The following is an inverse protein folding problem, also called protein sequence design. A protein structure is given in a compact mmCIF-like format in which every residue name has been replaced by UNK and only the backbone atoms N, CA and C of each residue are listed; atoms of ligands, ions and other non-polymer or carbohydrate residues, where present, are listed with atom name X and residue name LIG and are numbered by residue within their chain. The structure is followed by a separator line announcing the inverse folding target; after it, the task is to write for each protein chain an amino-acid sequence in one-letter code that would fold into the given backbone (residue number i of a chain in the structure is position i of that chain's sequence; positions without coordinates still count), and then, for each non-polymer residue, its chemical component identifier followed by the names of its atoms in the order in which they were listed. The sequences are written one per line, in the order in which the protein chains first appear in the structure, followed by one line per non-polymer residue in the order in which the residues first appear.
data_IF_695887370256
#
_entry.id   IF_695887370256
#
_cell.length_a   1.000
_cell.length_b   1.000
_cell.length_c   1.000
_cell.angle_alpha   90.00
_cell.angle_beta   90.00
_cell.angle_gamma   90.00
#
_symmetry.space_group_name_H-M   'P 1'
#
loop_
_entity.id
_entity.type
_entity.pdbx_description
1 polymer ?
#
# COMPACT_ATOMS: atom_id res chain seq x y z
N UNK A 1 -4.34 23.23 24.91
CA UNK A 1 -3.35 22.84 24.52
C UNK A 1 -2.75 23.61 23.90
N UNK A 2 -1.31 24.61 23.69
CA UNK A 2 -1.43 25.37 23.21
C UNK A 2 -0.96 25.16 21.86
N UNK A 3 -1.64 26.12 20.80
CA UNK A 3 -1.62 26.16 19.20
C UNK A 3 -0.40 25.11 18.77
N UNK A 4 0.86 25.52 19.11
CA UNK A 4 2.00 25.64 18.91
C UNK A 4 2.02 24.14 19.19
N UNK A 5 1.37 23.22 19.57
CA UNK A 5 1.88 21.69 19.77
C UNK A 5 1.27 20.90 19.46
N UNK A 6 0.57 21.28 18.48
CA UNK A 6 -0.88 20.46 17.94
C UNK A 6 0.22 19.89 16.83
N UNK A 7 0.76 20.61 15.32
CA UNK A 7 1.53 20.08 14.46
C UNK A 7 3.21 18.84 15.10
N UNK A 8 3.51 19.44 16.04
CA UNK A 8 4.86 18.91 16.75
C UNK A 8 3.84 17.50 17.39
N UNK A 9 3.22 17.39 18.05
CA UNK A 9 2.78 16.05 18.35
C UNK A 9 2.01 14.95 17.27
N UNK A 10 1.38 15.81 16.34
CA UNK A 10 1.09 14.71 15.28
C UNK A 10 2.55 14.57 14.53
N UNK A 11 3.80 15.01 13.98
CA UNK A 11 4.48 14.46 13.45
C UNK A 11 5.45 13.30 14.44
N UNK A 12 5.56 13.84 15.27
CA UNK A 12 6.24 12.60 16.66
C UNK A 12 5.30 11.09 16.77
N UNK A 13 4.20 11.59 16.81
CA UNK A 13 3.24 10.10 16.60
C UNK A 13 3.24 9.94 15.25
N UNK A 14 3.42 10.42 14.13
CA UNK A 14 3.48 9.87 12.94
C UNK A 14 5.00 8.98 12.96
N UNK A 15 6.08 9.54 13.26
CA UNK A 15 6.84 9.30 12.95
C UNK A 15 7.24 7.85 13.60
N UNK A 16 6.35 7.56 14.84
CA UNK A 16 6.66 6.82 15.86
C UNK A 16 5.54 5.35 15.43
N UNK A 17 4.34 5.70 15.22
CA UNK A 17 3.74 4.26 13.52
C UNK A 17 4.57 4.31 12.85
N UNK A 18 4.96 4.97 12.16
CA UNK A 18 5.55 4.69 10.34
C UNK A 18 7.16 3.99 10.82
N UNK A 19 7.72 4.34 11.98
CA UNK A 19 9.26 3.56 12.34
C UNK A 19 9.01 2.41 12.43
N UNK A 20 7.33 1.48 12.67
CA UNK A 20 7.71 0.33 12.82
C UNK A 20 6.51 -0.14 11.68
N UNK A 21 7.36 -1.18 10.95
CA UNK A 21 6.85 -1.69 9.03
C UNK A 21 5.79 -2.69 9.58
N UNK A 22 5.15 -3.30 10.62
CA UNK A 22 3.99 -3.84 10.87
C UNK A 22 3.20 -2.63 11.16
N UNK A 23 3.05 -1.68 11.60
CA UNK A 23 2.25 -0.59 11.44
C UNK A 23 1.12 -0.22 10.62
N UNK A 24 2.08 0.04 9.82
CA UNK A 24 1.86 0.78 7.92
C UNK A 24 3.08 0.10 7.22
N UNK A 25 3.03 0.05 5.66
CA UNK A 25 3.73 -0.06 4.86
C UNK A 25 4.84 0.90 4.32
N UNK A 26 5.68 0.91 3.92
CA UNK A 26 6.42 2.20 3.50
C UNK A 26 5.40 3.25 2.97
N UNK A 27 5.99 4.46 2.73
CA UNK A 27 4.42 5.68 2.39
C UNK A 27 3.56 5.45 2.49
N UNK A 28 2.84 3.69 3.27
CA UNK A 28 1.56 4.23 3.24
C UNK A 28 0.93 4.60 4.42
N UNK A 29 -1.03 4.68 4.43
CA UNK A 29 -1.13 5.48 5.54
C UNK A 29 -0.81 7.18 5.40
N UNK A 30 -1.67 8.10 6.67
CA UNK A 30 -1.58 9.12 7.01
C UNK A 30 -2.30 9.41 8.39
N UNK A 31 -1.71 10.30 8.54
CA UNK A 31 -2.08 10.88 10.58
C UNK A 31 -2.71 12.32 10.35
N UNK A 32 -3.35 12.38 10.97
CA UNK A 32 -3.92 14.31 11.19
C UNK A 32 -4.22 14.73 12.87
N UNK A 33 -4.37 15.92 12.73
CA UNK A 33 -5.02 16.57 14.15
C UNK A 33 -5.31 17.85 13.62
N UNK A 34 -6.26 18.02 14.16
CA UNK A 34 -7.37 19.63 14.18
C UNK A 34 -7.18 19.99 15.58
N UNK A 35 -7.39 21.53 14.99
CA UNK A 35 -6.65 22.37 16.42
C UNK A 35 -7.43 23.88 15.57
N UNK A 36 -7.40 24.07 16.48
CA UNK A 36 -7.69 26.29 16.46
C UNK A 36 -6.57 27.21 16.54
N UNK A 37 -6.72 27.45 15.13
CA UNK A 37 -5.73 29.20 15.31
C UNK A 37 -6.25 30.43 15.04
N UNK A 38 -5.45 31.16 15.46
CA UNK A 38 -6.05 32.77 15.07
C UNK A 38 -5.46 33.12 13.73
N UNK A 39 -6.70 33.17 12.85
CA UNK A 39 -6.39 34.05 11.67
C UNK A 39 -5.30 35.33 11.67
N UNK A 40 -4.29 35.05 10.84
CA UNK A 40 -3.35 36.36 11.01
C UNK A 40 -4.20 37.58 10.46
N UNK A 41 -5.18 37.19 9.15
CA UNK A 41 -5.59 38.77 8.25
C UNK A 41 -6.75 38.81 8.87
N UNK A 42 -7.58 37.96 9.31
CA UNK A 42 -9.08 38.57 10.27
C UNK A 42 -8.96 38.57 11.64
N UNK A 43 -7.91 38.25 12.10
CA UNK A 43 -7.98 37.68 13.77
C UNK A 43 -9.00 37.18 14.21
N UNK A 44 -9.51 36.59 13.83
CA UNK A 44 -10.69 35.58 14.33
C UNK A 44 -10.14 33.82 14.43
N UNK A 45 -11.15 33.33 15.70
CA UNK A 45 -10.33 31.79 15.49
C UNK A 45 -10.98 30.82 14.51
N UNK A 46 -9.97 30.08 13.80
CA UNK A 46 -10.29 29.34 12.97
C UNK A 46 -9.85 27.94 12.85
N UNK A 47 -10.62 26.81 12.86
CA UNK A 47 -10.14 25.50 12.91
C UNK A 47 -9.66 24.86 11.81
N UNK A 48 -8.50 24.44 12.35
CA UNK A 48 -7.54 23.86 10.98
C UNK A 48 -7.47 22.22 10.99
N UNK A 49 -7.21 21.52 9.90
CA UNK A 49 -6.38 20.28 9.93
C UNK A 49 -5.44 20.46 9.46
N UNK A 50 -4.22 19.97 10.16
CA UNK A 50 -3.00 19.24 9.95
C UNK A 50 -2.66 17.63 9.69
N UNK A 51 -2.71 17.57 8.18
CA UNK A 51 -2.66 15.88 7.64
C UNK A 51 -1.74 15.96 6.75
N UNK A 52 -1.27 14.64 6.72
CA UNK A 52 0.21 14.16 5.98
C UNK A 52 -0.16 14.14 4.64
N UNK A 53 0.59 14.50 3.37
CA UNK A 53 0.00 15.18 2.75
C UNK A 53 0.25 13.86 1.49
N UNK A 54 0.55 14.04 0.35
CA UNK A 54 0.30 12.83 -0.66
C UNK A 54 2.40 12.39 -0.67
N UNK A 55 2.75 11.74 -1.18
CA UNK A 55 3.39 10.87 -0.94
C UNK A 55 4.50 10.83 0.41
N UNK A 56 5.95 10.95 0.48
CA UNK A 56 6.19 10.55 1.54
C UNK A 56 6.29 9.15 2.73
N UNK A 57 7.38 9.17 3.53
CA UNK A 57 7.07 8.17 4.44
C UNK A 57 6.60 8.48 5.88
N UNK A 58 5.68 7.59 6.72
CA UNK A 58 4.97 8.43 7.78
C UNK A 58 6.55 8.43 8.76
N UNK A 59 7.65 7.52 8.50
CA UNK A 59 8.31 7.15 10.00
C UNK A 59 9.52 8.84 9.75
N UNK A 60 9.17 9.39 8.50
CA UNK A 60 10.14 10.12 8.60
C UNK A 60 9.44 11.60 8.46
N UNK A 61 8.22 12.22 8.67
CA UNK A 61 7.00 13.04 8.58
C UNK A 61 7.97 14.54 9.23
N UNK A 62 8.08 15.33 8.50
CA UNK A 62 8.39 16.56 8.84
C UNK A 62 7.17 17.84 8.78
N UNK A 63 7.40 18.78 8.87
CA UNK A 63 6.86 20.06 8.84
C UNK A 63 6.33 20.47 7.43
N UNK A 64 7.10 20.24 6.50
CA UNK A 64 6.99 20.18 5.30
C UNK A 64 6.12 19.20 4.76
N UNK A 65 6.13 18.01 5.59
CA UNK A 65 5.17 17.30 5.16
C UNK A 65 3.77 17.27 5.39
N UNK A 66 3.40 18.36 5.90
CA UNK A 66 1.63 18.71 6.25
C UNK A 66 1.15 19.40 5.26
N UNK A 67 0.46 18.76 4.82
CA UNK A 67 -1.08 19.72 4.25
C UNK A 67 -2.07 20.50 4.95
N UNK A 68 -1.88 21.80 5.09
CA UNK A 68 -3.36 22.70 6.19
C UNK A 68 -4.30 23.41 5.83
N UNK A 69 -5.48 22.24 6.55
CA UNK A 69 -6.68 23.01 5.42
C UNK A 69 -7.54 23.57 6.56
N UNK A 70 -8.26 24.64 6.20
CA UNK A 70 -9.42 25.02 6.60
C UNK A 70 -10.83 24.02 6.90
N UNK A 71 -11.10 23.58 8.35
CA UNK A 71 -11.53 22.89 8.48
C UNK A 71 -13.59 23.03 7.76
N UNK A 72 -13.63 24.81 8.17
CA UNK A 72 -14.79 24.56 7.39
C UNK A 72 -15.07 24.84 6.07
N UNK A 73 -14.01 25.13 5.40
CA UNK A 73 -13.88 24.99 4.14
C UNK A 73 -13.69 23.18 3.68
N UNK A 74 -13.34 22.75 4.04
CA UNK A 74 -13.29 21.46 3.76
C UNK A 74 -15.00 20.62 4.40
N UNK A 75 -15.33 20.95 5.14
CA UNK A 75 -16.35 20.26 5.50
C UNK A 75 -17.75 20.94 4.66
N UNK A 76 -17.74 22.53 4.14
CA UNK A 76 -18.52 23.06 3.26
C UNK A 76 -18.43 22.01 1.92
N UNK A 77 -17.67 21.14 1.33
CA UNK A 77 -17.66 20.44 0.53
C UNK A 77 -18.74 19.34 0.03
N UNK A 78 -19.58 19.01 1.29
CA UNK A 78 -20.36 18.02 1.78
C UNK A 78 -21.33 18.55 0.31
N UNK A 79 -22.01 19.91 0.37
CA UNK A 79 -22.48 20.17 -0.27
C UNK A 79 -22.48 20.48 -1.44
N UNK A 80 -21.94 20.19 -2.00
CA UNK A 80 -21.11 20.52 -3.52
C UNK A 80 -20.69 19.14 -4.01
N UNK A 81 -20.70 18.09 -3.21
CA UNK A 81 -20.18 16.45 -3.40
C UNK A 81 -21.04 16.05 -4.56
N UNK A 82 -20.23 15.95 -6.04
CA UNK A 82 -20.89 15.42 -6.99
C UNK A 82 -21.64 13.69 -7.38
N UNK A 83 -20.94 13.20 -6.45
CA UNK A 83 -21.30 11.59 -6.12
C UNK A 83 -19.84 10.68 -6.78
N UNK A 84 -19.87 9.49 -6.75
CA UNK A 84 -18.58 8.89 -6.12
C UNK A 84 -18.46 8.77 -7.77
N UNK A 85 -19.30 9.11 -9.08
CA UNK A 85 -19.05 9.15 -10.39
C UNK A 85 -17.93 9.56 -10.79
N UNK A 86 -18.00 10.93 -9.88
CA UNK A 86 -17.38 12.47 -10.11
C UNK A 86 -16.02 12.91 -8.73
N UNK A 87 -16.11 11.51 -8.09
CA UNK A 87 -15.40 12.32 -6.67
C UNK A 87 -13.83 12.66 -6.98
N UNK A 88 -13.28 12.34 -7.92
CA UNK A 88 -11.81 12.66 -8.24
C UNK A 88 -11.99 14.17 -8.64
N UNK A 89 -13.10 15.05 -8.71
CA UNK A 89 -13.08 16.35 -8.86
C UNK A 89 -12.88 17.02 -7.57
N UNK A 90 -12.97 16.42 -6.44
CA UNK A 90 -12.64 16.99 -5.03
C UNK A 90 -11.46 17.22 -4.93
N UNK A 91 -10.84 16.38 -5.12
CA UNK A 91 -9.35 16.52 -4.74
C UNK A 91 -8.56 17.80 -5.57
N UNK A 92 -8.99 18.00 -6.58
CA UNK A 92 -8.88 19.70 -6.81
C UNK A 92 -9.67 20.85 -6.29
N UNK A 93 -10.34 20.57 -5.51
CA UNK A 93 -11.26 21.28 -4.39
C UNK A 93 -10.86 21.43 -3.45
N UNK A 94 -9.62 20.06 -2.51
CA UNK A 94 -8.94 20.66 -1.67
C UNK A 94 -8.12 21.89 -2.08
N UNK A 95 -7.28 21.77 -2.91
CA UNK A 95 -6.09 23.42 -3.14
C UNK A 95 -7.19 24.44 -2.39
N UNK A 96 -8.30 24.65 -2.57
CA UNK A 96 -9.02 25.84 -2.05
C UNK A 96 -9.40 25.86 -0.69
N UNK A 97 -9.02 25.09 0.08
CA UNK A 97 -9.22 24.23 1.68
C UNK A 97 -7.82 25.07 1.95
N UNK A 98 -6.92 24.85 1.80
CA UNK A 98 -5.53 25.62 2.02
C UNK A 98 -5.91 26.10 2.82
N UNK A 99 -5.01 26.75 3.61
CA UNK A 99 -4.55 27.67 4.57
C UNK A 99 -3.49 28.15 4.26
N UNK A 100 -2.92 29.19 4.15
CA UNK A 100 -1.83 30.25 3.81
C UNK A 100 -1.40 29.61 3.22
N UNK A 101 0.42 29.81 3.16
CA UNK A 101 0.76 29.55 1.76
C UNK A 101 0.78 27.91 1.34
N UNK A 102 0.06 27.32 2.24
CA UNK A 102 -0.06 25.72 1.53
C UNK A 102 0.54 24.79 2.30
N UNK A 103 1.44 23.90 1.91
CA UNK A 103 2.14 22.56 2.61
C UNK A 103 2.27 21.75 1.41
N UNK A 104 2.41 20.65 1.95
CA UNK A 104 2.14 19.49 0.70
C UNK A 104 0.90 19.47 0.58
N UNK A 105 1.04 18.95 -1.04
CA UNK A 105 -0.29 18.65 -1.27
C UNK A 105 -1.31 18.39 -0.50
N UNK A 106 -2.49 17.83 -0.32
CA UNK A 106 -3.49 17.46 0.05
C UNK A 106 -3.46 15.75 -0.74
N UNK A 107 -3.28 15.06 0.24
CA UNK A 107 -3.67 13.03 0.08
C UNK A 107 -5.25 13.01 -0.41
N UNK A 108 -5.18 12.21 -1.23
CA UNK A 108 -6.87 11.98 -1.63
C UNK A 108 -7.50 11.40 -0.19
N UNK A 109 -7.07 10.45 0.81
CA UNK A 109 -7.90 10.89 2.06
C UNK A 109 -8.06 11.58 3.13
N UNK A 110 -7.88 13.05 2.61
CA UNK A 110 -8.06 14.31 3.31
C UNK A 110 -9.30 14.59 3.81
N UNK A 111 -10.57 13.61 2.99
CA UNK A 111 -11.81 14.04 3.13
C UNK A 111 -11.95 13.20 4.56
N UNK A 112 -11.61 12.03 4.81
CA UNK A 112 -11.69 11.16 5.66
C UNK A 112 -11.16 11.67 7.15
N UNK A 113 -10.30 12.21 7.04
CA UNK A 113 -9.53 13.34 8.08
C UNK A 113 -10.04 14.56 8.28
N UNK A 114 -10.77 15.21 7.60
CA UNK A 114 -11.99 16.35 7.81
C UNK A 114 -13.04 16.16 8.17
N UNK A 115 -13.55 14.98 7.67
CA UNK A 115 -15.13 14.54 8.21
C UNK A 115 -15.34 13.88 8.93
N UNK A 116 -14.66 13.06 9.35
CA UNK A 116 -14.76 12.12 10.81
C UNK A 116 -14.32 13.17 11.68
N UNK A 117 -15.88 13.08 12.71
CA UNK A 117 -15.81 13.95 14.23
C UNK A 117 -14.76 13.29 15.31
N UNK A 118 -13.48 13.57 14.88
CA UNK A 118 -12.50 13.41 16.06
C UNK A 118 -11.19 14.37 15.85
N UNK A 119 -10.91 14.87 17.20
CA UNK A 119 -9.61 15.75 17.03
C UNK A 119 -8.43 15.07 16.11
N UNK A 120 -8.20 13.90 16.81
CA UNK A 120 -6.92 12.92 15.62
C UNK A 120 -7.15 11.50 15.31
N UNK A 121 -7.03 11.32 13.98
CA UNK A 121 -7.00 10.47 12.64
C UNK A 121 -5.91 9.70 12.44
N UNK A 122 -5.59 8.16 12.62
CA UNK A 122 -4.73 7.77 11.80
C UNK A 122 -5.36 6.59 11.08
N UNK A 123 -4.88 6.54 9.73
CA UNK A 123 -5.32 5.66 8.57
C UNK A 123 -4.09 4.96 8.53
N UNK A 124 -3.88 3.69 8.58
CA UNK A 124 -3.05 2.61 8.71
C UNK A 124 -3.19 1.52 8.05
N UNK A 125 -1.93 0.99 7.17
CA UNK A 125 -1.91 -0.07 6.19
C UNK A 125 -1.00 -1.52 7.34
N UNK A 126 -0.96 -2.01 8.19
CA UNK A 126 -0.63 -2.96 8.71
C UNK A 126 -1.30 -4.09 8.41
N UNK A 127 -0.71 -5.25 8.18
CA UNK A 127 -0.35 -6.92 7.53
C UNK A 127 -1.57 -6.96 8.13
N UNK A 128 -1.65 -7.07 9.50
CA UNK A 128 -2.58 -7.63 10.14
C UNK A 128 -4.47 -7.31 9.95
N UNK A 129 -4.36 -6.12 10.04
CA UNK A 129 -5.54 -5.09 9.71
C UNK A 129 -6.23 -5.71 8.12
N UNK A 130 -4.72 -5.43 7.55
CA UNK A 130 -5.32 -5.88 5.74
C UNK A 130 -5.36 -6.83 5.50
N UNK A 131 -4.99 -8.16 6.83
CA UNK A 131 -5.23 -9.38 6.47
C UNK A 131 -7.11 -9.58 6.89
N UNK A 132 -7.36 -8.91 7.66
CA UNK A 132 -8.78 -9.14 7.91
C UNK A 132 -9.98 -8.40 7.19
N UNK A 133 -9.06 -7.33 6.81
CA UNK A 133 -9.72 -6.61 5.82
C UNK A 133 -10.10 -7.53 3.76
N UNK A 134 -8.98 -8.20 4.49
CA UNK A 134 -8.92 -9.42 2.97
C UNK A 134 -9.42 -10.91 2.86
N UNK A 135 -10.05 -10.70 3.94
CA UNK A 135 -10.38 -12.06 4.42
C UNK A 135 -12.05 -12.00 3.44
N UNK A 136 -12.64 -13.26 3.09
CA UNK A 136 -13.83 -13.50 2.56
C UNK A 136 -15.04 -13.26 3.58
N UNK A 137 -14.54 -13.42 4.87
CA UNK A 137 -15.50 -13.01 6.19
C UNK A 137 -14.98 -11.72 6.74
N UNK A 138 -14.36 -11.06 6.56
CA UNK A 138 -13.97 -10.29 6.79
C UNK A 138 -14.64 -9.18 8.03
N UNK A 139 -15.62 -8.74 7.35
CA UNK A 139 -16.30 -8.12 8.25
C UNK A 139 -17.08 -8.89 9.99
N UNK A 140 -17.45 -10.08 9.42
CA UNK A 140 -17.59 -11.39 10.63
C UNK A 140 -16.30 -11.65 11.47
N UNK A 141 -15.10 -11.60 11.08
CA UNK A 141 -14.25 -11.60 11.42
C UNK A 141 -13.87 -10.39 12.51
N UNK A 142 -13.72 -9.33 11.67
CA UNK A 142 -13.92 -7.94 12.66
C UNK A 142 -14.42 -7.62 13.53
N UNK A 143 -15.88 -8.10 13.89
CA UNK A 143 -16.82 -8.31 14.52
C UNK A 143 -16.29 -9.41 15.89
N UNK A 144 -16.06 -10.63 15.15
CA UNK A 144 -15.28 -11.67 16.32
C UNK A 144 -14.24 -11.53 16.99
N UNK A 145 -13.41 -10.57 16.01
CA UNK A 145 -12.07 -9.93 16.95
C UNK A 145 -11.99 -8.71 17.88
N UNK A 146 -13.28 -7.83 17.81
CA UNK A 146 -13.54 -6.66 18.36
C UNK A 146 -14.66 -6.63 19.25
N UNK A 147 -15.34 -6.87 18.77
CA UNK A 147 -16.98 -6.78 19.29
C UNK A 147 -17.46 -5.35 18.69
N UNK A 148 -17.78 -4.47 19.99
CA UNK A 148 -18.59 -3.19 19.23
C UNK A 148 -17.13 -2.20 19.14
N UNK A 149 -15.82 -2.33 19.91
CA UNK A 149 -14.90 -0.90 19.24
C UNK A 149 -14.26 -0.78 18.23
N UNK A 150 -14.71 -1.93 17.30
CA UNK A 150 -14.00 -1.89 15.44
C UNK A 150 -15.20 -2.07 15.04
N UNK A 151 -16.06 -1.07 14.14
CA UNK A 151 -16.40 -1.49 13.09
C UNK A 151 -16.17 -1.71 11.84
N UNK A 152 -16.68 -1.75 10.75
CA UNK A 152 -16.38 -2.52 9.65
C UNK A 152 -16.81 -1.32 8.13
N UNK A 153 -16.26 -1.25 7.41
CA UNK A 153 -16.71 -0.44 6.08
C UNK A 153 -16.14 -1.07 4.84
N UNK A 154 -16.88 -1.52 4.06
CA UNK A 154 -17.22 -2.58 2.73
C UNK A 154 -15.97 -1.55 1.88
N UNK A 155 -15.17 -2.61 0.93
CA UNK A 155 -14.15 -1.64 0.17
C UNK A 155 -15.10 -0.72 -0.65
N UNK A 156 -14.48 0.28 -0.96
CA UNK A 156 -14.33 1.73 -1.40
C UNK A 156 -13.30 2.36 -1.99
N UNK A 157 -13.11 2.41 -3.33
CA UNK A 157 -11.74 3.46 -3.56
C UNK A 157 -11.66 4.47 -2.49
N UNK A 158 -10.36 4.67 -2.33
CA UNK A 158 -9.86 5.99 -1.57
C UNK A 158 -10.16 7.31 -2.45
N UNK A 159 -11.05 7.97 -1.49
CA UNK A 159 -11.84 9.02 -2.04
C UNK A 159 -12.68 10.21 -0.94
N UNK A 160 -13.50 10.67 -1.41
CA UNK A 160 -14.61 12.03 -0.92
C UNK A 160 -15.30 10.80 -0.05
N UNK A 161 -15.72 9.78 -1.19
CA UNK A 161 -16.99 8.73 -0.51
C UNK A 161 -16.34 8.10 0.49
N UNK A 162 -15.38 7.78 0.77
CA UNK A 162 -14.77 6.76 1.83
C UNK A 162 -14.76 7.74 2.95
N UNK A 163 -14.47 9.04 3.03
CA UNK A 163 -14.61 9.68 4.20
C UNK A 163 -15.52 10.16 4.82
N UNK A 164 -16.65 10.17 3.58
CA UNK A 164 -18.51 9.97 4.16
C UNK A 164 -18.88 8.56 4.81
N UNK A 165 -18.59 7.63 4.49
CA UNK A 165 -18.68 5.99 4.89
C UNK A 165 -18.35 6.12 5.80
N UNK A 166 -17.01 6.52 6.49
CA UNK A 166 -16.21 6.29 7.72
C UNK A 166 -16.62 7.45 8.39
N UNK A 167 -17.48 8.62 8.27
CA UNK A 167 -17.98 9.21 9.18
C UNK A 167 -19.02 8.91 9.31
N UNK A 168 -19.77 8.33 8.62
CA UNK A 168 -21.35 7.91 9.27
C UNK A 168 -21.34 7.09 9.89
N UNK A 169 -20.51 6.02 9.82
CA UNK A 169 -19.85 4.59 10.57
C UNK A 169 -19.63 4.86 11.95
N UNK A 170 -18.70 6.19 12.25
CA UNK A 170 -18.46 6.19 13.42
C UNK A 170 -19.76 7.27 14.58
N UNK A 171 -20.41 7.87 13.74
CA UNK A 171 -22.19 8.71 14.22
C UNK A 171 -22.72 7.36 14.58
N UNK A 172 -22.53 6.08 14.12
CA UNK A 172 -23.40 4.88 14.44
C UNK A 172 -23.27 4.39 15.26
N UNK A 173 -21.58 4.57 15.10
CA UNK A 173 -20.86 3.28 16.48
C UNK A 173 -19.76 4.69 17.35
N UNK A 174 -20.76 5.28 17.99
CA UNK A 174 -19.99 6.47 18.96
C UNK A 174 -18.89 5.52 20.46
N UNK A 175 -19.18 4.18 20.15
CA UNK A 175 -18.26 3.81 21.76
C UNK A 175 -16.68 2.78 20.64
N UNK A 176 -17.00 3.04 19.24
CA UNK A 176 -16.09 2.51 18.54
C UNK A 176 -14.61 3.23 18.29
N UNK A 177 -13.31 2.84 18.29
CA UNK A 177 -12.04 3.37 18.53
C UNK A 177 -11.56 3.44 17.30
N UNK A 178 -11.93 2.52 16.18
CA UNK A 178 -11.63 2.91 14.15
C UNK A 178 -12.54 1.82 14.11
N UNK A 179 -12.16 1.24 12.57
CA UNK A 179 -12.82 0.64 11.75
C UNK A 179 -11.68 -0.05 11.04
N UNK A 180 -11.93 -1.02 10.59
CA UNK A 180 -11.18 -2.15 8.99
C UNK A 180 -11.91 -1.56 8.37
N UNK A 181 -11.04 -1.27 6.99
CA UNK A 181 -12.02 -0.84 5.94
C UNK A 181 -11.71 -2.35 4.25
N UNK A 182 -12.69 -2.91 4.32
CA UNK A 182 -12.53 -3.69 3.34
C UNK A 182 -10.92 -3.61 2.09
N UNK A 183 -10.74 -4.50 1.60
CA UNK A 183 -10.04 -4.34 0.96
C UNK A 183 -8.94 -3.46 1.08
N UNK A 184 -8.24 -2.68 1.89
CA UNK A 184 -7.61 -1.46 2.45
C UNK A 184 -6.81 -1.41 3.49
N UNK A 185 -7.25 -1.23 4.42
CA UNK A 185 -6.39 -0.80 5.82
C UNK A 185 -7.75 -0.59 7.13
N UNK A 186 -6.73 0.07 7.81
CA UNK A 186 -7.68 0.92 9.23
C UNK A 186 -7.39 2.41 9.31
N UNK A 187 -8.85 3.14 9.93
CA UNK A 187 -8.93 4.08 10.57
C UNK A 187 -9.06 3.96 11.63
N UNK A 188 -8.01 4.67 12.20
CA UNK A 188 -8.35 5.23 14.56
C UNK A 188 -8.51 6.18 14.59
N UNK A 189 -9.13 6.49 15.96
CA UNK A 189 -9.34 8.26 16.21
C UNK A 189 -9.12 8.10 17.47
N UNK A 190 -9.00 9.53 18.34
CA UNK A 190 -9.15 9.83 19.50
C UNK A 190 -9.28 10.83 19.86
N UNK A 191 -9.36 11.19 21.33
CA UNK A 191 -9.63 12.92 21.51
C UNK A 191 -8.22 13.63 21.81
N UNK A 192 -7.42 12.59 21.79
CA UNK A 192 -6.08 13.33 22.07
C UNK A 192 -5.52 12.74 21.19
N UNK A 193 -3.58 12.81 21.12
CA UNK A 193 -2.57 12.40 20.48
C UNK A 193 -2.20 10.92 20.04
N UNK A 194 -2.06 10.97 22.16
CA UNK A 194 -1.70 9.33 22.93
C UNK A 194 -2.74 8.68 22.58
N UNK A 195 -4.06 9.13 23.06
CA UNK A 195 -5.14 8.22 22.65
C UNK A 195 -5.81 7.30 21.41
N UNK A 196 -5.47 8.75 20.08
CA UNK A 196 -5.86 7.84 18.71
C UNK A 196 -4.42 6.54 18.49
N UNK A 197 -3.05 7.16 18.99
CA UNK A 197 -2.09 6.45 19.09
C UNK A 197 -2.15 4.90 19.45
N UNK A 198 -2.75 4.78 20.36
CA UNK A 198 -3.07 3.89 21.37
C UNK A 198 -4.21 2.78 20.72
N UNK A 199 -5.53 3.40 20.65
CA UNK A 199 -6.32 2.99 19.57
C UNK A 199 -5.79 2.09 18.54
N UNK A 200 -4.73 2.97 17.63
CA UNK A 200 -4.42 2.56 16.04
C UNK A 200 -3.56 1.12 16.09
N UNK A 201 -2.28 1.42 17.65
CA UNK A 201 -1.65 -0.04 18.05
C UNK A 201 -2.41 -1.38 18.76
N UNK A 202 -3.50 -0.75 19.14
CA UNK A 202 -4.77 -1.73 20.18
C UNK A 202 -5.51 -2.43 18.74
N UNK A 203 -5.92 -1.57 17.80
CA UNK A 203 -6.01 -2.38 16.63
C UNK A 203 -5.40 -3.72 16.52
N UNK A 204 -4.24 -3.35 15.44
CA UNK A 204 -2.71 -3.98 15.28
C UNK A 204 -2.54 -4.91 15.87
N UNK A 205 -2.65 -4.80 17.02
CA UNK A 205 -1.92 -5.71 18.14
C UNK A 205 -3.10 -6.67 18.19
N UNK A 206 -4.25 -6.46 18.16
CA UNK A 206 -5.51 -7.36 18.29
C UNK A 206 -5.68 -7.85 17.42
N UNK A 207 -5.74 -7.93 15.92
CA UNK A 207 -5.90 -8.49 14.92
C UNK A 207 -4.95 -9.01 14.63
N UNK A 208 -3.10 -8.91 15.17
CA UNK A 208 -2.77 -9.93 14.84
C UNK A 208 -2.56 -11.35 15.77
N UNK A 209 -2.88 -10.79 17.02
CA UNK A 209 -3.06 -11.55 18.30
C UNK A 209 -4.28 -13.23 17.87
N UNK A 210 -5.51 -12.12 17.20
CA UNK A 210 -6.37 -13.16 16.66
C UNK A 210 -5.96 -14.07 15.90
N UNK A 211 -5.09 -13.33 14.50
CA UNK A 211 -4.76 -14.28 13.60
C UNK A 211 -3.56 -15.46 14.64
N UNK A 212 -2.72 -14.71 15.39
CA UNK A 212 -2.07 -15.88 15.66
C UNK A 212 -2.36 -17.29 16.47
N UNK A 213 -3.79 -16.63 17.23
CA UNK A 213 -4.55 -17.71 17.88
C UNK A 213 -5.46 -18.49 17.37
N UNK A 214 -6.33 -17.62 16.70
CA UNK A 214 -7.14 -18.76 15.82
C UNK A 214 -7.02 -18.98 14.51
N UNK A 215 -5.68 -18.63 13.97
CA UNK A 215 -5.18 -19.23 12.79
C UNK A 215 -4.80 -20.59 12.22
N UNK A 216 -5.06 -21.31 11.16
CA UNK A 216 -4.65 -22.41 11.21
C UNK A 216 -3.14 -23.00 11.03
N UNK A 217 -2.32 -23.76 11.37
CA UNK A 217 -0.83 -23.34 11.43
C UNK A 217 -0.06 -23.89 9.84
N UNK A 218 -0.30 -23.91 9.12
CA UNK A 218 0.20 -24.26 7.58
C UNK A 218 -0.97 -23.31 6.73
N UNK A 219 -1.42 -22.10 6.81
CA UNK A 219 -2.24 -20.74 5.80
C UNK A 219 -2.10 -21.54 4.17
N UNK A 220 -0.82 -21.35 4.01
CA UNK A 220 -0.23 -22.02 2.46
C UNK A 220 -0.79 -23.48 2.03
N UNK A 221 -0.70 -24.27 2.74
CA UNK A 221 -0.82 -25.90 2.63
C UNK A 221 0.50 -26.39 3.05
N UNK A 222 1.10 -27.84 2.11
CA UNK A 222 1.76 -28.29 2.40
C UNK A 222 2.94 -27.79 1.68
N UNK A 223 3.95 -28.61 1.96
CA UNK A 223 4.99 -27.98 1.46
C UNK A 223 5.09 -29.08 -0.22
N UNK A 224 5.29 -28.60 -1.31
CA UNK A 224 5.17 -28.96 -2.53
C UNK A 224 6.76 -29.39 -2.98
N UNK A 225 7.15 -30.67 -3.49
CA UNK A 225 8.15 -31.57 -3.47
C UNK A 225 8.87 -31.16 -4.50
N UNK A 226 10.41 -30.44 -4.21
CA UNK A 226 11.03 -30.02 -5.13
C UNK A 226 10.89 -28.83 -5.00
N UNK A 227 10.12 -27.60 -4.31
CA UNK A 227 9.87 -26.39 -4.25
C UNK A 227 10.46 -26.22 -3.18
N UNK A 228 11.25 -26.23 -2.24
CA UNK A 228 11.70 -26.43 -0.80
C UNK A 228 12.87 -25.42 -1.19
N UNK A 229 13.41 -24.22 0.04
CA UNK A 229 14.81 -23.69 -0.48
C UNK A 229 16.10 -24.43 -0.78
N UNK A 230 16.59 -24.15 -1.48
CA UNK A 230 17.90 -24.59 -2.09
C UNK A 230 18.53 -24.18 -0.24
N UNK A 231 19.82 -24.36 -0.15
CA UNK A 231 20.83 -24.40 0.96
C UNK A 231 21.15 -22.98 0.15
N UNK A 232 21.59 -21.65 0.83
CA UNK A 232 21.80 -20.28 1.18
C UNK A 232 22.97 -20.12 -0.13
N UNK A 233 24.17 -21.25 -0.36
CA UNK A 233 25.20 -20.68 -0.96
C UNK A 233 24.48 -20.97 -2.40
N UNK A 234 23.66 -21.77 -2.23
CA UNK A 234 23.12 -22.13 -3.98
C UNK A 234 22.37 -21.68 -4.55
N UNK A 235 21.90 -21.10 -3.57
CA UNK A 235 20.69 -20.42 -4.28
C UNK A 235 20.65 -18.73 -4.58
N UNK A 236 22.12 -18.54 -3.79
CA UNK A 236 22.12 -17.14 -4.27
C UNK A 236 23.41 -17.10 -5.50
N UNK A 237 24.00 -18.30 -5.65
CA UNK A 237 24.89 -18.63 -6.69
C UNK A 237 23.50 -18.88 -7.96
N UNK A 238 22.27 -19.41 -7.92
CA UNK A 238 21.33 -19.09 -8.50
C UNK A 238 20.87 -18.01 -8.99
N UNK A 239 20.62 -17.27 -7.88
CA UNK A 239 20.03 -16.16 -8.12
C UNK A 239 20.78 -15.03 -9.12
N UNK A 240 22.26 -14.69 -8.59
CA UNK A 240 23.38 -14.39 -9.10
C UNK A 240 23.32 -14.19 -10.90
N UNK A 241 23.54 -15.95 -11.21
CA UNK A 241 23.17 -16.43 -12.73
C UNK A 241 21.99 -15.77 -13.25
N UNK A 242 21.06 -15.95 -12.48
CA UNK A 242 19.67 -15.81 -13.53
C UNK A 242 19.45 -14.18 -13.20
N UNK A 243 20.31 -13.58 -12.59
CA UNK A 243 19.85 -11.91 -12.13
C UNK A 243 20.05 -11.05 -13.52
N UNK A 244 21.30 -11.29 -14.44
CA UNK A 244 21.22 -10.65 -15.62
C UNK A 244 19.77 -10.67 -16.48
N UNK A 245 19.73 -11.94 -16.85
CA UNK A 245 18.50 -12.52 -17.72
C UNK A 245 17.06 -11.77 -17.37
N UNK A 246 16.91 -12.15 -15.90
CA UNK A 246 15.71 -11.15 -14.98
C UNK A 246 14.96 -9.93 -15.37
N UNK A 247 15.95 -9.15 -15.03
CA UNK A 247 16.47 -7.76 -15.46
C UNK A 247 16.06 -7.55 -16.46
N UNK A 248 16.71 -8.29 -17.79
CA UNK A 248 16.65 -8.03 -19.09
C UNK A 248 14.74 -8.13 -19.61
N UNK A 249 14.20 -9.29 -19.30
CA UNK A 249 13.09 -9.35 -19.38
C UNK A 249 12.24 -8.07 -18.92
N UNK A 250 12.33 -8.30 -17.52
CA UNK A 250 11.74 -6.91 -16.83
C UNK A 250 11.90 -5.38 -16.87
N UNK A 251 13.15 -5.26 -18.58
CA UNK A 251 13.89 -4.40 -18.91
C UNK A 251 12.88 -3.67 -20.58
N UNK A 252 12.01 -4.86 -20.77
CA UNK A 252 11.61 -4.06 -22.29
C UNK A 252 11.31 -3.02 -22.89
N UNK A 253 10.38 -2.73 -22.04
CA UNK A 253 9.79 -1.69 -22.09
C UNK A 253 10.43 -0.17 -21.46
N UNK A 254 11.19 -0.68 -20.73
CA UNK A 254 12.48 1.05 -19.99
C UNK A 254 13.28 0.39 -19.10
N UNK A 255 14.23 0.33 -19.13
CA UNK A 255 15.67 0.09 -17.78
C UNK A 255 15.35 -0.09 -16.63
N UNK A 256 15.20 -1.27 -16.37
CA UNK A 256 15.01 -1.14 -14.92
C UNK A 256 16.51 -1.58 -13.56
N UNK A 257 16.21 -1.29 -12.25
CA UNK A 257 17.29 -2.09 -11.56
C UNK A 257 16.62 -3.05 -10.94
N UNK A 258 17.27 -4.08 -10.57
CA UNK A 258 16.67 -5.04 -9.66
C UNK A 258 16.95 -5.13 -8.18
N UNK A 259 16.25 -5.52 -7.21
CA UNK A 259 16.71 -6.51 -6.07
C UNK A 259 16.00 -7.55 -6.28
N UNK A 260 16.95 -8.26 -5.00
CA UNK A 260 16.76 -9.49 -4.79
C UNK A 260 16.58 -10.07 -3.38
N UNK A 261 15.57 -10.85 -2.84
CA UNK A 261 15.58 -10.98 -1.86
C UNK A 261 15.08 -12.52 -1.61
N UNK A 262 15.66 -12.77 -0.53
CA UNK A 262 15.48 -14.48 -0.27
C UNK A 262 14.72 -14.59 1.49
N UNK A 263 14.01 -13.71 1.89
CA UNK A 263 13.70 -13.67 3.31
C UNK A 263 12.65 -15.15 3.43
N UNK A 264 12.95 -15.77 5.33
CA UNK A 264 11.89 -16.34 5.55
C UNK A 264 10.64 -16.31 4.77
N UNK A 265 10.09 -15.44 4.75
CA UNK A 265 8.17 -15.03 4.51
C UNK A 265 8.54 -15.58 2.99
N UNK A 266 9.54 -14.98 2.09
CA UNK A 266 9.25 -15.23 0.40
C UNK A 266 9.50 -16.45 0.11
N UNK A 267 10.68 -17.33 1.01
CA UNK A 267 10.89 -18.78 0.85
C UNK A 267 9.97 -19.45 0.85
N UNK A 268 8.98 -19.62 2.33
CA UNK A 268 7.92 -20.17 2.84
C UNK A 268 6.81 -20.72 1.76
N UNK A 269 6.48 -19.20 1.30
CA UNK A 269 5.61 -18.95 0.58
C UNK A 269 5.45 -19.33 -0.86
N UNK A 270 6.88 -19.57 -1.40
CA UNK A 270 7.35 -20.12 -2.51
C UNK A 270 7.41 -21.62 -2.59
N UNK A 271 7.77 -22.27 -1.68
CA UNK A 271 7.79 -23.42 -1.08
C UNK A 271 6.13 -24.30 -0.83
N UNK A 272 5.16 -23.51 -1.07
CA UNK A 272 3.54 -23.94 -0.60
C UNK A 272 2.41 -23.92 -2.08
N UNK A 273 1.73 -24.88 -1.41
CA UNK A 273 1.05 -25.15 -2.57
C UNK A 273 -0.12 -24.27 -2.79
N UNK A 274 -0.48 -23.53 -2.45
CA UNK A 274 -0.84 -21.83 -2.09
C UNK A 274 -0.45 -21.32 -3.17
N UNK A 275 1.11 -21.48 -3.70
CA UNK A 275 1.98 -20.26 -3.94
C UNK A 275 0.93 -19.69 -5.71
N UNK A 276 0.60 -20.43 -6.28
CA UNK A 276 0.16 -20.45 -7.52
C UNK A 276 -1.43 -19.81 -7.52
N UNK A 277 -2.15 -20.09 -6.67
CA UNK A 277 -3.74 -19.48 -6.48
C UNK A 277 -3.27 -18.41 -6.14
N UNK A 278 -2.85 -17.97 -5.10
CA UNK A 278 -2.65 -16.76 -4.45
C UNK A 278 -1.77 -15.49 -5.54
N UNK A 279 -0.72 -15.81 -6.07
CA UNK A 279 -0.30 -15.39 -6.78
C UNK A 279 -0.90 -14.47 -8.02
N UNK A 280 -1.68 -15.42 -8.51
CA UNK A 280 -3.16 -15.66 -9.60
C UNK A 280 -3.97 -14.51 -8.69
N UNK A 281 -4.66 -14.43 -7.65
CA UNK A 281 -5.41 -13.74 -7.35
C UNK A 281 -4.58 -12.03 -7.16
N UNK A 282 -3.69 -12.29 -6.94
CA UNK A 282 -2.76 -10.54 -6.55
C UNK A 282 -2.71 -10.59 -5.40
N UNK A 283 -2.34 -9.30 -5.69
CA UNK A 283 -2.50 -8.33 -3.96
C UNK A 283 -3.94 -7.65 -3.96
N UNK A 284 -3.88 -7.25 -3.00
CA UNK A 284 -5.30 -6.09 -2.05
C UNK A 284 -5.16 -5.17 -2.13
N UNK A 285 -4.50 -4.64 -1.19
CA UNK A 285 -4.48 -3.10 -0.67
C UNK A 285 -3.99 -1.99 -2.13
N UNK A 286 -4.53 -0.78 -1.90
CA UNK A 286 -3.98 -0.20 -3.04
C UNK A 286 -3.21 0.21 -2.95
N UNK A 287 -1.83 0.58 -2.18
CA UNK A 287 -0.53 0.78 -2.41
C UNK A 287 0.47 -0.24 -2.98
N UNK A 288 -0.08 -1.49 -2.44
CA UNK A 288 0.65 -2.90 -3.46
C UNK A 288 0.29 -2.69 -5.05
N UNK A 289 -0.47 -2.46 -5.53
CA UNK A 289 -1.35 -2.07 -7.06
C UNK A 289 0.44 -1.64 -8.04
N UNK A 290 0.45 -0.34 -7.03
CA UNK A 290 1.15 0.76 -7.58
C UNK A 290 2.58 0.32 -7.85
N UNK A 291 2.86 -0.47 -7.07
CA UNK A 291 4.81 -0.90 -6.93
C UNK A 291 4.95 -2.42 -7.21
N UNK A 292 3.80 -3.38 -6.78
CA UNK A 292 3.99 -4.85 -7.42
C UNK A 292 3.82 -5.04 -8.54
N UNK A 293 2.75 -4.20 -9.29
CA UNK A 293 1.34 -4.57 -10.48
C UNK A 293 0.47 -5.45 -9.79
N UNK A 294 -0.62 -5.63 -10.27
CA UNK A 294 -2.06 -6.85 -10.47
C UNK A 294 -1.10 -7.85 -9.75
N UNK A 295 -0.18 -8.66 -10.19
CA UNK A 295 0.33 -10.06 -10.27
C UNK A 295 1.80 -10.01 -10.49
N UNK A 296 2.46 -11.00 -9.67
CA UNK A 296 3.99 -11.32 -10.10
C UNK A 296 3.94 -12.52 -11.34
N UNK A 297 5.14 -12.07 -11.82
CA UNK A 297 5.36 -13.97 -12.72
C UNK A 297 6.23 -14.79 -11.69
N UNK A 298 5.58 -15.88 -11.78
CA UNK A 298 5.65 -16.70 -11.03
C UNK A 298 6.73 -18.07 -11.94
N UNK A 299 7.73 -18.58 -11.40
CA UNK A 299 8.39 -19.64 -12.23
C UNK A 299 7.73 -21.24 -11.85
N UNK A 300 7.37 -21.82 -12.93
CA UNK A 300 6.74 -23.06 -12.42
C UNK A 300 7.45 -24.49 -12.82
N UNK A 301 9.03 -24.19 -12.30
CA UNK A 301 9.70 -24.90 -12.04
C UNK A 301 10.45 -25.48 -10.57
N UNK A 302 11.07 -26.42 -10.64
CA UNK A 302 11.37 -27.17 -9.42
C UNK A 302 12.47 -26.52 -8.57
N UNK A 303 13.33 -26.19 -7.82
CA UNK A 303 14.14 -25.34 -7.18
C UNK A 303 15.55 -26.14 -7.84
N UNK A 304 15.79 -27.48 -8.10
CA UNK A 304 16.72 -28.21 -8.93
C UNK A 304 16.85 -27.87 -9.92
N UNK A 305 16.01 -27.25 -10.98
CA UNK A 305 15.87 -26.84 -12.38
C UNK A 305 17.08 -26.15 -12.61
N UNK A 306 18.05 -26.78 -13.78
CA UNK A 306 19.28 -25.92 -14.03
C UNK A 306 19.34 -24.49 -14.45
N UNK A 307 20.41 -23.91 -14.46
CA UNK A 307 20.03 -21.85 -14.92
C UNK A 307 19.31 -22.21 -16.68
N UNK A 308 19.94 -22.98 -16.97
CA UNK A 308 19.80 -22.97 -18.48
C UNK A 308 18.41 -23.17 -18.49
N UNK A 309 17.86 -24.09 -17.98
CA UNK A 309 15.98 -24.49 -18.21
C UNK A 309 15.47 -23.27 -17.63
N UNK A 310 16.03 -22.59 -16.34
CA UNK A 310 14.94 -22.13 -15.90
C UNK A 310 15.18 -20.47 -16.83
N UNK A 311 16.18 -20.43 -17.20
CA UNK A 311 16.27 -19.24 -18.11
C UNK A 311 15.30 -19.38 -19.88
N UNK A 312 15.27 -20.86 -19.96
CA UNK A 312 14.51 -20.68 -21.44
C UNK A 312 13.03 -20.70 -20.67
N UNK A 313 12.67 -21.18 -19.72
CA UNK A 313 11.38 -21.68 -19.41
C UNK A 313 10.65 -19.94 -18.57
N UNK A 314 11.48 -19.12 -18.21
CA UNK A 314 11.42 -17.74 -17.26
C UNK A 314 11.35 -16.62 -19.03
N UNK A 315 11.81 -16.80 -20.44
CA UNK A 315 11.43 -16.03 -21.10
C UNK A 315 9.51 -16.77 -21.74
N UNK A 316 9.39 -17.95 -22.20
CA UNK A 316 8.23 -18.34 -22.56
C UNK A 316 7.23 -18.00 -20.97
N UNK A 317 7.50 -17.98 -19.88
CA UNK A 317 6.38 -17.00 -18.91
C UNK A 317 6.48 -15.43 -19.03
N UNK A 318 7.17 -15.17 -19.57
CA UNK A 318 7.29 -13.57 -19.49
C UNK A 318 6.75 -13.07 -20.94
N UNK A 319 6.85 -13.71 -21.93
CA UNK A 319 5.68 -13.71 -22.86
C UNK A 319 4.19 -13.56 -22.87
N UNK A 320 4.04 -14.67 -21.90
CA UNK A 320 2.59 -15.39 -21.48
C UNK A 320 1.99 -13.67 -20.70
N UNK A 321 2.80 -13.68 -19.90
CA UNK A 321 2.92 -12.47 -18.90
C UNK A 321 2.19 -11.21 -19.57
N UNK A 322 3.15 -10.82 -20.63
CA UNK A 322 3.13 -9.38 -20.99
C UNK A 322 1.45 -9.85 -21.45
N UNK A 323 1.08 -10.96 -22.46
CA UNK A 323 0.15 -10.93 -23.27
C UNK A 323 -1.15 -11.28 -22.22
N UNK A 324 -1.23 -11.46 -21.21
CA UNK A 324 -2.37 -11.56 -19.87
C UNK A 324 -2.16 -10.17 -19.28
N UNK A 325 -1.55 -9.62 -19.03
CA UNK A 325 -1.21 -7.93 -18.08
C UNK A 325 -2.05 -6.91 -19.61
N UNK A 326 -1.70 -7.16 -21.06
CA UNK A 326 -2.02 -6.26 -21.97
C UNK A 326 -3.65 -6.67 -22.29
N UNK A 327 -3.97 -7.99 -21.70
CA UNK A 327 -5.32 -8.34 -21.75
C UNK A 327 -6.24 -7.77 -20.64
N UNK A 328 -5.28 -7.74 -19.19
CA UNK A 328 -6.06 -7.13 -18.36
C UNK A 328 -6.40 -6.05 -18.49
N UNK A 329 -5.17 -5.13 -19.17
CA UNK A 329 -5.55 -3.86 -18.98
C UNK A 329 -6.77 -3.21 -20.78
N UNK A 330 -7.03 -4.00 -21.24
CA UNK A 330 -7.64 -3.90 -22.61
C UNK A 330 -9.27 -4.49 -22.04
N UNK A 331 -9.34 -5.10 -20.71
CA UNK A 331 -10.47 -5.60 -20.32
C UNK A 331 -11.24 -4.60 -19.52
N UNK A 332 -10.61 -3.40 -18.91
CA UNK A 332 -10.66 -2.37 -17.79
C UNK A 332 -10.90 -1.52 -18.30
N UNK A 333 -10.03 -1.07 -19.36
CA UNK A 333 -9.62 -0.03 -19.97
C UNK A 333 -11.06 1.06 -20.80
N UNK A 334 -11.24 2.43 -20.80
CA UNK A 334 -12.11 3.30 -20.94
C UNK A 334 -11.17 4.21 -21.93
N UNK A 335 -11.90 5.18 -22.39
CA UNK A 335 -11.20 5.77 -23.51
C UNK A 335 -10.98 6.94 -22.43
N UNK A 336 -11.00 7.20 -21.42
CA UNK A 336 -10.22 8.10 -20.09
C UNK A 336 -9.43 7.40 -19.54
N UNK A 337 -9.19 6.50 -19.71
CA UNK A 337 -8.11 5.59 -18.73
C UNK A 337 -6.69 6.12 -19.39
N UNK A 338 -5.39 6.42 -18.53
CA UNK A 338 -4.18 6.75 -18.95
C UNK A 338 -3.85 4.87 -19.94
N UNK A 339 -2.72 5.83 -20.52
CA UNK A 339 -2.27 4.78 -21.92
C UNK A 339 -1.47 3.24 -20.87
N UNK A 340 -1.57 2.15 -21.25
CA UNK A 340 -0.80 1.77 -20.46
C UNK A 340 0.95 1.75 -20.49
N UNK A 341 1.06 1.47 -19.22
CA UNK A 341 2.32 1.55 -18.77
C UNK A 341 3.18 0.42 -18.23
N UNK A 342 3.79 -0.35 -19.86
CA UNK A 342 4.91 -1.37 -20.11
C UNK A 342 3.94 -2.40 -19.54
N UNK A 343 4.55 -4.02 -20.28
CA UNK A 343 3.48 -5.11 -19.67
C UNK A 343 4.74 -6.15 -18.61
N UNK A 344 5.95 -5.23 -18.73
CA UNK A 344 7.42 -6.20 -17.90
C UNK A 344 6.50 -6.59 -16.64
N UNK A 345 7.02 -7.42 -15.33
CA UNK A 345 6.59 -8.20 -14.12
C UNK A 345 7.54 -7.25 -13.64
N UNK A 346 6.79 -6.36 -12.29
CA UNK A 346 7.63 -5.50 -11.16
C UNK A 346 8.36 -6.70 -9.91
N UNK A 347 7.23 -7.92 -9.89
CA UNK A 347 8.20 -8.97 -9.31
C UNK A 347 8.19 -10.29 -10.26
N UNK A 348 9.26 -10.95 -9.86
CA UNK A 348 9.65 -12.50 -10.33
C UNK A 348 9.92 -13.38 -9.19
N UNK A 349 8.80 -14.28 -8.99
CA UNK A 349 9.43 -15.61 -8.02
C UNK A 349 9.45 -16.56 -8.48
N UNK A 350 10.94 -17.45 -7.83
CA UNK A 350 11.34 -18.29 -8.00
C UNK A 350 11.42 -19.60 -7.48
N UNK A 351 10.61 -20.36 -7.40
CA UNK A 351 10.85 -21.40 -5.87
C UNK A 351 12.16 -21.86 -5.63
N UNK A 352 12.38 -22.12 -4.55
CA UNK A 352 13.81 -22.56 -4.19
C UNK A 352 14.96 -21.39 -3.84
N UNK A 353 14.39 -20.23 -4.48
CA UNK A 353 15.74 -19.24 -4.61
C UNK A 353 15.06 -18.26 -4.14
N UNK A 354 13.75 -17.48 -4.09
CA UNK A 354 13.86 -16.02 -3.38
C UNK A 354 12.85 -15.37 -4.80
N UNK A 355 12.62 -14.12 -4.27
CA UNK A 355 11.93 -13.19 -5.36
C UNK A 355 13.14 -11.76 -5.70
N UNK A 356 12.83 -11.68 -6.76
CA UNK A 356 13.27 -10.36 -7.59
C UNK A 356 12.52 -8.98 -7.98
N UNK A 357 12.59 -8.09 -7.46
CA UNK A 357 11.76 -6.91 -7.65
C UNK A 357 12.66 -6.14 -8.36
N UNK A 358 11.21 -5.03 -9.18
CA UNK A 358 12.33 -3.60 -10.17
C UNK A 358 11.34 -2.90 -10.04
N UNK A 359 12.13 -1.71 -10.00
CA UNK A 359 11.88 -0.50 -9.94
C UNK A 359 13.01 0.35 -10.83
N UNK A 360 12.28 2.08 -11.45
CA UNK A 360 13.30 2.90 -12.26
C UNK A 360 14.74 3.31 -11.69
N UNK A 361 14.64 3.30 -10.02
CA UNK A 361 15.80 3.34 -9.31
C UNK A 361 15.91 1.92 -8.15
N UNK A 362 16.93 1.77 -7.61
CA UNK A 362 17.27 1.12 -6.52
C UNK A 362 16.53 1.02 -5.47
N UNK A 363 16.26 1.82 -5.36
CA UNK A 363 14.88 2.73 -3.96
C UNK A 363 13.53 2.02 -4.23
N UNK A 364 13.01 2.10 -5.64
CA UNK A 364 12.34 1.95 -5.87
C UNK A 364 11.87 0.35 -5.84
N UNK A 365 12.72 -0.35 -6.19
CA UNK A 365 12.94 -1.59 -6.55
C UNK A 365 13.06 -3.02 -5.80
N UNK A 366 13.75 -1.79 -4.21
CA UNK A 366 13.80 -2.77 -2.69
C UNK A 366 12.25 -2.17 -2.28
N UNK A 367 11.41 -1.79 -2.48
CA UNK A 367 10.38 -0.67 -1.81
C UNK A 367 9.34 -1.89 -2.88
N UNK A 368 9.54 -2.04 -4.02
CA UNK A 368 8.85 -3.24 -4.80
C UNK A 368 8.29 -4.62 -3.98
N UNK A 369 9.82 -4.78 -3.56
CA UNK A 369 9.90 -6.10 -2.89
C UNK A 369 9.50 -6.13 -1.30
N UNK A 370 9.31 -5.09 -0.85
CA UNK A 370 9.03 -4.90 0.58
C UNK A 370 7.44 -4.80 0.39
N UNK A 371 6.81 -4.40 -0.66
CA UNK A 371 5.40 -4.25 -0.72
C UNK A 371 5.00 -5.46 -1.14
N UNK A 372 5.41 -6.56 -1.64
CA UNK A 372 5.17 -7.82 -1.95
C UNK A 372 5.07 -8.57 -0.66
N UNK A 373 6.00 -8.28 0.18
CA UNK A 373 6.29 -8.85 1.61
C UNK A 373 5.34 -8.73 2.42
N UNK A 374 5.03 -7.78 1.90
CA UNK A 374 3.50 -6.93 2.87
C UNK A 374 2.16 -7.63 2.05
N UNK A 375 2.46 -8.10 1.24
CA UNK A 375 1.27 -8.61 0.29
C UNK A 375 1.15 -10.56 1.12
N UNK A 376 2.55 -11.14 0.95
CA UNK A 376 2.30 -12.37 1.69
C UNK A 376 1.94 -12.85 2.92
N UNK A 377 1.97 -11.69 3.55
CA UNK A 377 1.77 -11.13 4.86
C UNK A 377 0.51 -11.27 5.00
N UNK A 378 -0.03 -10.47 4.46
CA UNK A 378 -1.66 -10.28 3.68
C UNK A 378 -2.43 -11.59 3.95
N UNK A 379 -1.66 -12.36 2.71
CA UNK A 379 -2.37 -12.95 2.08
C UNK A 379 -1.93 -14.52 3.40
N UNK A 380 -0.92 -14.62 3.97
CA UNK A 380 -0.46 -15.86 5.00
C UNK A 380 -2.01 -15.46 6.47
N UNK A 381 -2.15 -14.02 6.93
CA UNK A 381 -2.99 -13.61 8.04
C UNK A 381 -4.46 -14.12 7.22
N UNK A 382 -4.74 -13.94 6.21
CA UNK A 382 -6.32 -13.92 5.36
C UNK A 382 -6.54 -15.75 5.19
N UNK A 383 -5.27 -17.00 4.82
CA UNK A 383 -5.61 -17.61 4.53
C UNK A 383 -5.44 -18.42 5.77
N UNK A 384 -4.85 -17.77 6.73
CA UNK A 384 -4.95 -18.56 8.74
C UNK A 384 -6.33 -18.51 9.25
N UNK A 385 -6.91 -17.49 9.27
CA UNK A 385 -8.23 -17.43 9.75
C UNK A 385 -9.51 -17.76 9.04
N UNK A 386 -9.52 -17.44 7.57
CA UNK A 386 -10.31 -17.63 6.10
C UNK A 386 -9.84 -17.79 5.09
N UNK A 387 -10.34 -17.39 4.36
CA UNK A 387 -9.95 -17.49 3.12
C UNK A 387 -9.54 -16.06 2.51
N UNK A 388 -8.56 -15.74 1.32
CA UNK A 388 -8.10 -15.02 1.29
C UNK A 388 -8.79 -14.09 0.09
N UNK A 389 -9.62 -13.06 -0.11
CA UNK A 389 -10.36 -12.68 -1.13
C UNK A 389 -9.64 -10.94 -1.22
N UNK A 390 -9.35 -11.29 -2.29
CA UNK A 390 -8.67 -9.55 -2.76
C UNK A 390 -9.61 -8.96 -3.76
N UNK A 391 -10.05 -7.39 -3.85
CA UNK A 391 -10.86 -6.65 -4.21
C UNK A 391 -10.71 -7.27 -5.77
N UNK A 392 -12.01 -7.03 -6.54
CA UNK A 392 -12.18 -7.52 -7.88
C UNK A 392 -11.22 -7.03 -8.73
N UNK A 393 -10.86 -7.60 -10.02
CA UNK A 393 -9.85 -7.09 -11.00
C UNK A 393 -9.89 -5.55 -11.80
N UNK A 394 -11.66 -5.65 -11.74
CA UNK A 394 -11.93 -3.92 -12.05
C UNK A 394 -11.28 -2.94 -11.52
N UNK A 395 -11.31 -2.94 -10.03
CA UNK A 395 -11.61 -2.13 -8.96
C UNK A 395 -9.76 -1.91 -8.93
N UNK A 396 -9.04 -3.06 -8.90
CA UNK A 396 -7.63 -3.50 -8.80
C UNK A 396 -6.83 -2.07 -10.39
N UNK A 397 -7.81 -2.34 -11.06
CA UNK A 397 -7.60 -1.59 -12.52
C UNK A 397 -7.97 0.10 -12.15
N UNK A 398 -8.94 0.39 -11.88
CA UNK A 398 -9.24 1.47 -10.85
C UNK A 398 -8.59 2.11 -10.18
N UNK A 399 -7.37 1.71 -9.67
CA UNK A 399 -6.46 2.42 -8.78
C UNK A 399 -4.89 2.73 -9.76
N UNK A 400 -4.68 1.18 -10.44
CA UNK A 400 -3.44 1.17 -10.94
C UNK A 400 -3.34 2.03 -12.26
N UNK A 401 -4.62 2.10 -12.91
CA UNK A 401 -4.73 3.34 -14.20
C UNK A 401 -5.34 4.48 -13.87
N UNK A 402 -5.20 5.19 -12.64
CA UNK A 402 -5.85 6.38 -11.94
C UNK A 402 -5.20 6.99 -12.34
N UNK A 403 -6.30 7.95 -12.91
CA UNK A 403 -6.08 9.34 -14.10
C UNK A 403 -5.37 10.32 -13.01
N UNK A 404 -5.41 10.46 -11.30
CA UNK A 404 -5.23 10.94 -10.90
C UNK A 404 -3.45 10.79 -10.28
N UNK A 405 -3.10 9.49 -10.23
CA UNK A 405 -1.68 9.05 -10.18
C UNK A 405 -1.14 9.16 -10.79
N UNK A 406 -1.35 8.78 -12.41
CA UNK A 406 -0.72 9.19 -13.12
C UNK A 406 -0.51 10.76 -13.96
N UNK A 407 -1.20 11.73 -13.31
CA UNK A 407 -0.85 13.58 -13.26
C UNK A 407 0.18 13.48 -11.99
N UNK A 408 0.42 12.70 -11.16
CA UNK A 408 1.40 12.64 -10.26
C UNK A 408 2.67 12.41 -11.25
N UNK A 409 2.82 11.04 -11.27
CA UNK A 409 4.03 10.36 -12.43
C UNK A 409 4.23 11.39 -13.65
N UNK A 410 3.31 12.58 -14.11
CA UNK A 410 3.30 13.21 -15.22
C UNK A 410 4.16 14.27 -14.76
N UNK A 411 3.71 14.95 -13.35
CA UNK A 411 4.49 15.82 -13.23
C UNK A 411 6.22 15.74 -12.29
N UNK A 412 6.51 14.26 -12.25
CA UNK A 412 7.86 14.07 -11.79
C UNK A 412 9.04 14.78 -13.07
N UNK A 413 9.94 14.63 -12.05
CA UNK A 413 11.12 15.20 -13.34
C UNK A 413 11.46 14.31 -14.46
N UNK A 414 11.70 14.09 -15.29
CA UNK A 414 12.06 13.55 -16.56
C UNK A 414 13.51 12.95 -15.86
N UNK A 415 13.67 11.56 -16.42
CA UNK A 415 14.53 10.49 -15.96
C UNK A 415 16.16 11.37 -16.66
N UNK A 416 16.93 11.52 -16.23
CA UNK A 416 18.66 11.77 -16.16
C UNK A 416 18.56 10.88 -17.32
N UNK A 417 19.45 11.03 -17.72
CA UNK A 417 19.84 10.34 -18.93
C UNK A 417 20.82 9.11 -18.78
N UNK A 418 21.16 8.88 -17.64
CA UNK A 418 22.02 7.53 -17.09
C UNK A 418 20.48 7.19 -15.82
N UNK A 419 19.21 7.02 -15.53
CA UNK A 419 18.25 6.84 -15.07
C UNK A 419 18.02 5.17 -15.34
N UNK A 420 17.83 4.37 -14.61
CA UNK A 420 17.97 2.65 -14.60
C UNK A 420 19.43 2.10 -15.38
N UNK A 421 20.21 2.99 -15.23
CA UNK A 421 21.77 2.32 -15.17
C UNK A 421 22.72 1.72 -14.00
N UNK A 422 23.08 1.27 -14.37
CA UNK A 422 24.65 1.03 -13.38
C UNK A 422 25.63 1.24 -13.66
N UNK A 423 26.50 2.15 -13.53
CA UNK A 423 27.69 2.19 -13.64
C UNK A 423 29.02 1.81 -13.01
N UNK A 424 29.45 1.10 -13.79
CA UNK A 424 30.86 0.98 -13.02
C UNK A 424 32.49 1.79 -13.19
N UNK A 425 32.75 2.14 -11.85
CA UNK A 425 33.97 3.28 -11.79
C UNK A 425 34.95 2.93 -11.41
N UNK A 426 36.28 2.83 -12.48
CA UNK A 426 37.70 2.50 -11.89
C UNK A 426 38.37 3.65 -11.72
N UNK A 427 39.47 3.19 -11.01
CA UNK A 427 40.53 4.30 -10.49
C UNK A 427 39.40 5.66 -9.37
N UNK A 428 38.63 5.45 -9.04
CA UNK A 428 37.97 6.32 -7.82
C UNK A 428 38.94 6.29 -6.86
N UNK A 429 39.91 5.77 -6.80
CA UNK A 429 40.40 5.96 -5.36
C UNK A 429 42.13 6.44 -5.09
N UNK A 430 42.24 7.20 -6.54
CA UNK A 430 43.60 8.39 -6.39
C UNK A 430 43.24 9.67 -6.70
#
# INVERSE_FOLDING_TARGET
MSQRDTPAELIARSNRLGADPRNTNYAGGNTSAKGEVTDPVTSQPTELLWVKGSGGDLGTLTESGLAVLRLDRLRALVDVYPGVEREDEMVAAFDYCLHGRGGAAPSIDTAMHGLVDAPHIDHLHPDSGIALATAADGEALTKECFGDRVAWVDWRRPGFQLGLDIAEVKRRNPQAIGVVLGGHGITAWGDTSEECEAHSLEIIRTAAEFIETHGRAEPFGAVVAGFEALPEAERRAKAAALAPVVRGLASTDAPQLGHFTDSDVVLEFLSREKLRPLAELGTSCPDHFLRTKVRPLVVDLPAGASVEETVVRLKELHAAYREEYAGYYQRHATPESPAMRGADPAIVLVPGVGMFSFGKDKQTARVAGEFYVNAINVMRGAEAVSTYAPIDESEKFRIEYWSLEEAKLQRMPKPKPLAGRVALVTGAGS
#
